data_IF_447340061583
#
_entry.id   IF_447340061583
#
_cell.length_a   1.000
_cell.length_b   1.000
_cell.length_c   1.000
_cell.angle_alpha   90.00
_cell.angle_beta   90.00
_cell.angle_gamma   90.00
#
_symmetry.space_group_name_H-M   'P 1'
#
loop_
_entity.id
_entity.type
_entity.pdbx_description
1 polymer ?
#
# COMPACT_ATOMS: atom_id res chain seq x y z
N UNK A 1 -6.61 7.05 -17.28
CA UNK A 1 -5.69 7.90 -16.50
C UNK A 1 -5.26 7.13 -14.94
N UNK A 2 -4.22 6.59 -14.93
CA UNK A 2 -3.25 6.00 -13.56
C UNK A 2 -3.74 6.98 -12.66
N UNK A 3 -5.20 6.63 -11.64
CA UNK A 3 -4.70 7.15 -10.52
C UNK A 3 -3.41 6.63 -9.47
N UNK A 4 -2.54 7.13 -9.43
CA UNK A 4 -1.37 6.82 -9.24
C UNK A 4 -1.77 6.47 -7.61
N UNK A 5 -1.86 5.34 -7.15
CA UNK A 5 -2.99 5.05 -5.78
C UNK A 5 -1.58 5.44 -4.15
N UNK A 6 -2.02 6.47 -3.93
CA UNK A 6 -0.97 7.12 -2.56
C UNK A 6 -0.81 5.72 -1.78
N UNK A 7 0.91 5.72 -1.32
CA UNK A 7 1.06 4.45 -0.26
C UNK A 7 0.47 4.82 0.97
N UNK A 8 0.68 3.73 1.98
CA UNK A 8 0.20 3.95 3.09
C UNK A 8 0.72 4.30 4.16
N UNK A 9 1.68 4.86 3.80
CA UNK A 9 2.91 5.58 4.70
C UNK A 9 3.14 6.94 4.07
N UNK A 10 2.50 7.05 2.87
CA UNK A 10 2.07 8.52 2.39
C UNK A 10 0.97 8.93 2.94
N UNK A 11 -0.15 8.08 2.48
CA UNK A 11 -1.23 8.65 3.20
C UNK A 11 -1.16 9.00 4.94
N UNK A 12 -0.54 8.11 5.86
CA UNK A 12 -0.45 8.81 6.83
C UNK A 12 0.55 9.65 7.26
N UNK A 13 1.46 9.95 6.17
CA UNK A 13 2.24 11.22 6.44
C UNK A 13 1.45 12.77 5.90
N UNK A 14 0.58 12.21 5.56
CA UNK A 14 0.12 13.53 4.52
C UNK A 14 -1.55 13.71 5.63
N UNK A 15 -1.42 12.46 6.52
CA UNK A 15 -2.92 13.05 7.88
C UNK A 15 -2.13 13.93 8.92
N UNK A 16 -0.59 13.13 9.48
CA UNK A 16 -0.12 13.66 10.39
C UNK A 16 0.19 15.12 9.67
N UNK A 17 1.19 15.30 8.76
CA UNK A 17 0.84 17.08 7.96
C UNK A 17 -0.25 17.72 8.32
N UNK A 18 -1.50 17.62 7.95
CA UNK A 18 -2.77 18.06 8.79
C UNK A 18 -2.83 18.17 9.80
N UNK A 19 -2.99 17.21 10.62
CA UNK A 19 -3.56 17.41 11.89
C UNK A 19 -2.27 18.10 13.06
N UNK A 20 -0.92 18.05 12.43
CA UNK A 20 0.03 18.69 13.25
C UNK A 20 -0.70 19.91 13.75
N UNK A 21 0.14 20.55 14.80
CA UNK A 21 0.09 22.03 15.44
C UNK A 21 0.88 22.62 14.62
N UNK A 22 0.56 23.96 14.61
CA UNK A 22 1.42 25.28 14.36
C UNK A 22 2.94 25.10 14.50
N UNK A 23 3.95 25.03 13.46
CA UNK A 23 4.93 24.69 13.75
C UNK A 23 6.08 25.86 13.82
N UNK A 24 6.80 26.31 14.50
CA UNK A 24 7.42 27.56 14.64
C UNK A 24 8.43 27.30 13.51
N UNK A 25 9.25 27.83 12.56
CA UNK A 25 10.02 28.23 11.15
C UNK A 25 11.30 29.47 11.61
N UNK A 26 11.96 29.64 11.43
CA UNK A 26 13.17 29.95 11.63
C UNK A 26 13.28 31.21 10.02
N UNK A 27 12.28 30.81 9.11
CA UNK A 27 12.60 31.43 7.90
C UNK A 27 11.21 32.22 8.12
N UNK A 28 11.40 33.80 7.49
CA UNK A 28 10.21 34.12 7.03
C UNK A 28 9.42 33.25 5.66
N UNK A 29 7.91 33.59 5.64
CA UNK A 29 7.12 32.74 4.95
C UNK A 29 5.77 33.73 4.68
N UNK A 30 6.25 34.91 3.48
CA UNK A 30 5.19 35.74 3.28
C UNK A 30 4.84 35.88 1.92
N UNK A 31 3.87 35.72 1.34
CA UNK A 31 3.02 36.17 0.31
C UNK A 31 3.89 37.09 -0.68
N UNK A 32 4.59 36.47 -1.63
CA UNK A 32 5.21 37.36 -2.85
C UNK A 32 6.54 36.56 -2.61
N UNK A 33 6.98 36.57 -1.96
CA UNK A 33 8.42 35.23 -1.22
C UNK A 33 8.28 33.96 -2.15
N UNK A 34 9.02 33.16 -2.84
CA UNK A 34 9.58 32.31 -3.10
C UNK A 34 9.01 30.92 -2.09
N UNK A 35 9.95 31.09 -1.05
CA UNK A 35 9.19 30.60 0.27
C UNK A 35 7.62 29.96 0.44
N UNK A 36 7.33 31.22 0.11
CA UNK A 36 5.35 30.60 0.63
C UNK A 36 5.11 30.52 -0.60
N UNK A 37 5.21 31.16 -1.81
CA UNK A 37 4.89 30.55 -2.98
C UNK A 37 4.92 29.20 -3.14
N UNK A 38 6.02 28.64 -2.62
CA UNK A 38 6.60 27.02 -3.14
C UNK A 38 5.94 26.01 -1.91
N UNK A 39 5.72 26.78 -0.84
CA UNK A 39 4.58 25.87 0.55
C UNK A 39 3.56 25.78 0.27
N UNK A 40 2.91 27.00 -0.54
CA UNK A 40 1.58 27.18 -0.79
C UNK A 40 1.23 26.01 -2.10
N UNK A 41 2.16 26.06 -3.32
CA UNK A 41 2.17 24.75 -4.12
C UNK A 41 1.78 23.56 -3.99
N UNK A 42 3.16 23.39 -3.11
CA UNK A 42 3.04 22.01 -2.07
C UNK A 42 1.84 21.93 -1.42
N UNK A 43 1.09 22.79 -0.92
CA UNK A 43 0.14 22.51 -0.21
C UNK A 43 -1.26 22.08 -1.32
N UNK A 44 -1.00 22.65 -2.60
CA UNK A 44 -1.82 22.48 -3.40
C UNK A 44 -2.04 21.13 -3.78
N UNK A 45 -0.86 20.68 -4.18
CA UNK A 45 -0.73 19.30 -4.48
C UNK A 45 -0.72 18.01 -3.19
N UNK A 46 -0.98 18.66 -1.96
CA UNK A 46 -1.52 17.71 -1.47
C UNK A 46 -2.65 17.26 -1.17
N UNK A 47 -3.32 18.79 -0.91
CA UNK A 47 -4.23 18.26 -0.71
C UNK A 47 -5.31 17.78 -2.43
N UNK A 48 -5.17 17.66 -3.18
CA UNK A 48 -4.87 16.60 -4.36
C UNK A 48 -4.49 15.49 -4.29
N UNK A 49 -4.14 14.90 -2.93
CA UNK A 49 -3.19 13.43 -2.83
C UNK A 49 -2.13 12.89 -3.64
N UNK A 50 -1.32 14.16 -4.03
CA UNK A 50 0.61 14.24 -4.93
C UNK A 50 1.12 14.63 -3.67
N UNK A 51 2.31 14.11 -4.55
CA UNK A 51 3.57 14.77 -3.26
C UNK A 51 4.38 15.09 -4.86
N UNK A 52 4.49 16.86 -5.13
CA UNK A 52 4.95 17.11 -6.43
C UNK A 52 6.67 16.91 -6.09
N UNK A 53 7.06 17.06 -7.39
CA UNK A 53 8.82 16.81 -7.61
C UNK A 53 8.75 18.60 -7.82
N UNK A 54 10.28 18.84 -8.09
CA UNK A 54 10.78 20.58 -8.29
C UNK A 54 10.11 20.67 -9.51
N UNK A 55 10.06 20.37 -11.03
CA UNK A 55 9.41 20.71 -11.90
C UNK A 55 8.28 20.85 -12.14
N UNK A 56 7.12 19.86 -11.31
CA UNK A 56 5.64 19.97 -11.29
C UNK A 56 5.68 21.04 -10.39
N UNK A 57 6.53 21.88 -9.43
CA UNK A 57 6.19 22.84 -8.61
C UNK A 57 6.15 24.68 -9.50
N UNK A 58 7.54 24.32 -10.51
CA UNK A 58 7.83 25.07 -11.87
C UNK A 58 6.62 25.18 -12.45
N UNK A 59 6.37 24.10 -13.06
CA UNK A 59 5.16 24.32 -13.74
C UNK A 59 4.33 24.98 -13.44
N UNK A 60 3.77 24.31 -12.49
CA UNK A 60 2.17 25.10 -11.79
C UNK A 60 2.30 26.81 -11.16
N UNK A 61 3.90 27.05 -10.78
CA UNK A 61 3.94 28.29 -10.06
C UNK A 61 3.53 29.28 -11.26
N UNK A 62 4.94 28.88 -12.10
CA UNK A 62 5.77 29.70 -12.43
C UNK A 62 6.08 29.83 -14.38
N UNK A 63 5.26 28.49 -14.92
CA UNK A 63 5.09 28.50 -15.99
C UNK A 63 5.92 27.48 -16.50
N UNK A 64 5.62 26.07 -17.93
CA UNK A 64 6.49 25.34 -18.58
C UNK A 64 7.87 26.00 -19.09
N UNK A 65 7.73 27.34 -19.58
CA UNK A 65 9.09 28.00 -19.88
C UNK A 65 10.21 27.90 -18.66
N UNK A 66 10.17 28.30 -17.79
CA UNK A 66 10.62 28.32 -16.40
C UNK A 66 11.17 27.14 -15.83
N UNK A 67 10.23 26.01 -16.79
CA UNK A 67 10.62 25.05 -15.80
C UNK A 67 12.07 23.97 -16.76
N UNK A 68 12.11 24.57 -17.95
CA UNK A 68 13.31 24.59 -18.81
C UNK A 68 14.87 25.39 -18.35
N UNK A 69 14.69 25.97 -17.66
CA UNK A 69 15.54 27.00 -17.52
C UNK A 69 16.71 26.26 -16.34
N UNK A 70 17.33 25.56 -16.51
CA UNK A 70 18.47 25.13 -15.76
C UNK A 70 18.59 25.94 -14.58
N UNK A 71 19.32 27.20 -14.79
CA UNK A 71 19.43 28.23 -13.49
C UNK A 71 18.14 28.53 -12.70
N UNK A 72 17.35 28.69 -12.98
CA UNK A 72 15.81 28.81 -12.43
C UNK A 72 15.63 27.55 -11.46
N UNK A 73 15.68 26.58 -12.14
CA UNK A 73 15.25 24.73 -11.27
C UNK A 73 16.57 24.99 -10.33
N UNK A 74 17.94 25.29 -10.02
CA UNK A 74 18.43 25.09 -9.38
C UNK A 74 18.68 26.34 -8.16
N UNK A 75 18.11 27.23 -8.32
CA UNK A 75 17.80 28.61 -7.70
C UNK A 75 16.45 27.63 -7.19
N UNK A 76 14.92 27.17 -7.53
CA UNK A 76 14.19 26.86 -6.67
C UNK A 76 14.75 25.61 -5.83
N UNK A 77 15.18 24.46 -6.28
CA UNK A 77 16.22 23.64 -5.44
C UNK A 77 16.98 24.18 -4.41
N UNK A 78 17.68 25.39 -4.18
CA UNK A 78 18.36 25.66 -3.48
C UNK A 78 17.29 26.17 -2.07
N UNK A 79 16.23 26.62 -2.81
CA UNK A 79 15.13 27.54 -2.01
C UNK A 79 14.60 26.38 -0.90
N UNK A 80 14.41 25.22 -2.12
CA UNK A 80 13.45 24.28 -1.22
C UNK A 80 14.44 23.19 -0.14
N UNK A 81 15.88 23.52 -0.97
CA UNK A 81 16.60 23.15 0.53
C UNK A 81 16.95 23.88 2.03
N UNK A 82 16.90 25.13 1.31
CA UNK A 82 17.04 26.02 2.81
C UNK A 82 15.06 25.86 3.41
N UNK A 83 14.32 25.53 3.04
CA UNK A 83 12.70 25.12 3.57
C UNK A 83 13.17 23.77 4.49
N UNK A 84 13.67 22.85 3.77
CA UNK A 84 13.79 21.73 4.15
C UNK A 84 15.12 21.15 5.74
N UNK A 85 15.94 22.35 5.69
CA UNK A 85 16.97 22.65 7.04
C UNK A 85 16.03 23.80 7.65
N UNK A 86 14.69 24.32 7.36
CA UNK A 86 14.10 25.38 8.89
C UNK A 86 12.76 24.02 8.75
N UNK A 87 12.70 22.96 8.55
CA UNK A 87 11.50 21.69 8.94
C UNK A 87 10.09 22.68 8.33
N UNK A 88 10.11 23.39 7.20
CA UNK A 88 8.88 23.52 6.79
C UNK A 88 8.25 22.11 5.70
N UNK A 89 9.74 21.76 5.09
CA UNK A 89 9.37 20.50 4.02
C UNK A 89 9.90 19.56 4.51
N UNK A 90 9.73 18.42 4.20
CA UNK A 90 10.50 16.75 3.86
C UNK A 90 10.89 16.70 2.48
N UNK A 91 12.02 15.89 2.78
CA UNK A 91 11.85 15.47 1.39
C UNK A 91 11.49 13.65 1.42
N UNK A 92 10.86 13.39 0.71
CA UNK A 92 10.28 11.88 0.30
C UNK A 92 11.25 11.21 -0.61
N UNK A 93 11.36 9.75 -0.40
CA UNK A 93 11.93 8.89 -1.12
C UNK A 93 11.64 8.62 -2.45
N UNK A 94 12.17 8.58 -3.52
CA UNK A 94 12.20 8.92 -4.82
C UNK A 94 11.25 7.53 -5.11
N UNK A 95 9.90 7.26 -5.96
CA UNK A 95 9.76 5.67 -6.69
C UNK A 95 10.30 4.98 -7.49
N UNK A 96 11.46 5.90 -7.90
CA UNK A 96 12.12 5.09 -8.69
C UNK A 96 13.55 6.18 -9.38
N UNK A 97 14.93 5.65 -9.01
CA UNK A 97 16.41 6.22 -9.04
C UNK A 97 16.42 7.27 -9.73
N UNK A 98 15.90 7.04 -11.15
CA UNK A 98 15.54 8.24 -11.98
C UNK A 98 14.49 9.32 -11.85
N UNK A 99 14.13 9.27 -11.40
CA UNK A 99 12.71 10.20 -10.78
C UNK A 99 13.66 11.28 -10.02
N UNK A 100 12.92 12.25 -10.17
CA UNK A 100 13.29 13.70 -9.41
C UNK A 100 12.48 13.24 -7.77
N UNK A 101 13.46 14.21 -6.95
CA UNK A 101 13.01 14.54 -5.43
C UNK A 101 11.37 15.33 -5.05
N UNK A 102 11.25 14.19 -4.64
CA UNK A 102 9.44 14.63 -4.31
C UNK A 102 9.47 15.28 -3.29
N UNK A 103 8.68 16.11 -2.60
CA UNK A 103 8.30 17.24 -1.49
C UNK A 103 7.24 16.86 -0.92
N UNK A 104 6.99 17.06 0.85
CA UNK A 104 5.67 17.10 1.37
C UNK A 104 6.23 18.17 2.13
N UNK A 105 4.98 18.81 3.18
CA UNK A 105 4.82 19.36 3.79
C UNK A 105 5.20 18.69 5.33
N UNK A 106 5.36 19.65 6.01
CA UNK A 106 5.65 19.20 7.64
C UNK A 106 4.43 19.81 8.49
N UNK A 107 3.79 20.58 7.84
CA UNK A 107 2.27 21.12 8.44
C UNK A 107 1.68 22.09 7.69
N UNK A 108 0.48 22.07 7.81
CA UNK A 108 -0.02 23.54 6.87
C UNK A 108 -0.05 24.35 7.71
N UNK A 109 -0.27 24.21 8.86
CA UNK A 109 0.58 25.35 9.84
C UNK A 109 1.53 26.15 10.34
N UNK A 110 2.37 27.49 9.88
CA UNK A 110 3.80 27.97 10.43
C UNK A 110 3.52 29.19 11.09
N UNK A 111 4.38 29.21 11.94
CA UNK A 111 4.43 30.58 12.44
C UNK A 111 5.72 30.75 12.25
N UNK A 112 6.16 31.65 11.23
CA UNK A 112 7.06 32.60 10.75
C UNK A 112 8.11 33.12 11.89
N UNK A 113 9.15 33.11 11.56
CA UNK A 113 10.82 34.12 12.48
C UNK A 113 9.97 35.56 12.99
N UNK A 114 9.02 36.25 12.53
CA UNK A 114 8.26 37.42 12.70
C UNK A 114 7.13 37.02 13.61
N UNK A 115 7.32 35.95 14.22
CA UNK A 115 5.32 35.34 14.76
C UNK A 115 4.33 35.53 14.17
N UNK A 116 4.09 35.52 13.03
CA UNK A 116 3.19 35.61 11.91
C UNK A 116 2.31 34.04 11.89
N UNK A 117 1.12 33.82 11.99
CA UNK A 117 0.67 32.77 11.83
C UNK A 117 0.13 32.62 10.38
N UNK A 118 0.95 31.74 9.49
CA UNK A 118 0.87 31.42 7.94
C UNK A 118 -0.02 29.79 8.27
N UNK A 119 -0.70 29.91 7.28
CA UNK A 119 -2.20 28.75 6.84
C UNK A 119 -2.05 28.53 5.24
N UNK A 120 -1.49 27.30 5.11
CA UNK A 120 -1.38 27.06 3.57
C UNK A 120 -2.75 26.50 3.23
N UNK A 121 -4.02 26.12 3.82
CA UNK A 121 -4.65 25.61 3.46
C UNK A 121 -6.12 26.38 4.30
N UNK A 122 -7.12 26.17 4.00
CA UNK A 122 -8.30 26.52 4.91
C UNK A 122 -8.78 25.41 5.36
N UNK A 123 -9.40 25.27 6.64
CA UNK A 123 -9.88 24.30 7.41
C UNK A 123 -10.84 23.37 6.58
N UNK A 124 -11.65 23.71 5.34
CA UNK A 124 -12.54 22.96 4.80
C UNK A 124 -12.16 22.41 3.87
N UNK A 125 -10.76 23.09 2.97
CA UNK A 125 -10.06 22.20 2.33
C UNK A 125 -9.41 20.73 2.76
N UNK A 126 -8.77 20.76 4.91
CA UNK A 126 -8.24 19.85 5.18
C UNK A 126 -9.24 19.18 5.03
N UNK A 127 -10.53 19.11 5.66
CA UNK A 127 -11.61 18.35 6.51
C UNK A 127 -11.81 17.71 5.40
N UNK A 128 -12.05 18.17 3.72
CA UNK A 128 -12.68 17.59 2.51
C UNK A 128 -11.36 16.84 1.97
N UNK A 129 -10.16 16.75 2.02
CA UNK A 129 -9.26 15.76 1.62
C UNK A 129 -8.85 14.58 2.62
N UNK A 130 -8.93 15.47 3.77
CA UNK A 130 -8.97 14.24 4.90
C UNK A 130 -10.26 13.17 4.94
N UNK A 131 -11.01 13.35 4.25
CA UNK A 131 -12.29 12.53 4.04
C UNK A 131 -12.34 11.70 2.62
N UNK A 132 -11.41 11.94 2.01
CA UNK A 132 -11.05 10.70 0.88
C UNK A 132 -9.58 10.12 1.02
N UNK A 133 -9.16 10.47 2.29
CA UNK A 133 -7.54 9.79 2.82
C UNK A 133 -8.24 8.54 3.73
N UNK A 134 -8.69 9.04 4.29
CA UNK A 134 -9.57 8.21 5.39
C UNK A 134 -10.20 6.76 4.84
N UNK A 135 -10.76 6.42 3.68
CA UNK A 135 -10.82 5.41 2.78
C UNK A 135 -9.44 4.73 2.18
N UNK A 136 -8.74 5.34 2.00
CA UNK A 136 -7.61 4.86 1.59
C UNK A 136 -6.38 4.35 3.04
N UNK A 137 -6.84 4.61 3.94
CA UNK A 137 -6.13 4.33 4.90
C UNK A 137 -6.30 3.06 5.31
N UNK A 138 -7.83 3.07 5.78
CA UNK A 138 -8.69 2.39 6.16
C UNK A 138 -8.41 0.93 5.66
N UNK A 139 -8.45 0.78 4.01
CA UNK A 139 -8.44 -0.01 3.79
C UNK A 139 -7.12 -0.84 2.85
N UNK A 140 -5.98 -0.29 3.30
CA UNK A 140 -4.31 -0.36 3.50
C UNK A 140 -4.10 -1.25 4.64
N UNK A 141 -5.23 -0.67 5.79
CA UNK A 141 -5.23 -0.76 7.26
C UNK A 141 -5.38 -2.62 7.51
N UNK A 142 -6.12 -3.03 6.40
CA UNK A 142 -6.57 -4.80 6.09
C UNK A 142 -5.23 -5.31 6.50
N UNK A 143 -5.52 -6.23 7.47
CA UNK A 143 -4.19 -6.84 7.98
C UNK A 143 -3.70 -7.68 6.80
N UNK A 144 -2.75 -7.58 6.29
CA UNK A 144 -1.75 -8.52 5.52
C UNK A 144 -1.39 -9.50 5.99
N UNK A 145 -1.35 -9.39 7.18
CA UNK A 145 -1.10 -10.48 7.79
C UNK A 145 -2.33 -11.72 7.94
N UNK A 146 -3.57 -11.32 7.37
CA UNK A 146 -4.66 -12.15 7.40
C UNK A 146 -4.56 -12.85 5.65
N UNK A 147 -4.08 -12.06 5.04
CA UNK A 147 -4.00 -12.87 3.59
C UNK A 147 -2.17 -13.75 3.62
N UNK A 148 -1.91 -13.35 4.72
CA UNK A 148 -0.43 -14.35 4.73
C UNK A 148 -0.86 -15.55 5.43
N UNK A 149 -1.60 -15.54 6.49
CA UNK A 149 -2.44 -16.77 7.34
C UNK A 149 -3.15 -17.25 6.39
N UNK A 150 -3.94 -16.97 5.63
CA UNK A 150 -4.58 -17.60 4.65
C UNK A 150 -3.75 -18.73 3.50
N UNK A 151 -2.56 -18.13 3.14
CA UNK A 151 -1.98 -18.39 1.93
C UNK A 151 -1.26 -19.65 2.65
N UNK A 152 -0.87 -19.63 4.22
CA UNK A 152 -0.10 -20.68 4.96
C UNK A 152 -1.30 -21.42 5.17
N UNK A 153 -2.09 -21.69 5.61
CA UNK A 153 -3.58 -22.59 5.87
C UNK A 153 -3.54 -23.25 4.21
N UNK A 154 -4.00 -22.57 3.13
CA UNK A 154 -4.21 -23.13 1.91
C UNK A 154 -3.06 -23.93 1.54
N UNK A 155 -1.84 -23.52 1.67
CA UNK A 155 -0.89 -24.55 1.28
C UNK A 155 -0.56 -26.25 2.16
N UNK A 156 -0.79 -25.59 3.32
CA UNK A 156 -0.37 -26.56 4.37
C UNK A 156 -1.71 -27.75 4.14
N UNK A 157 -2.99 -27.16 3.87
CA UNK A 157 -3.93 -27.97 3.16
C UNK A 157 -3.72 -28.79 2.02
N UNK A 158 -3.19 -28.51 1.04
CA UNK A 158 -2.53 -28.74 0.18
C UNK A 158 -1.26 -30.23 0.18
N UNK A 159 -0.54 -29.47 1.17
CA UNK A 159 0.56 -31.01 1.92
C UNK A 159 -0.34 -32.27 2.54
N UNK A 160 -1.30 -31.74 3.28
CA UNK A 160 -2.16 -32.70 4.31
C UNK A 160 -2.89 -33.46 3.12
N UNK A 161 -3.67 -32.84 1.89
CA UNK A 161 -4.55 -33.40 0.73
C UNK A 161 -3.41 -34.50 -0.32
N UNK A 162 -2.26 -34.31 -0.94
CA UNK A 162 -1.34 -34.97 -1.14
C UNK A 162 -0.69 -35.82 -0.57
N UNK A 163 -0.55 -35.82 0.98
CA UNK A 163 0.19 -37.12 1.76
C UNK A 163 -1.13 -37.56 2.17
N UNK A 164 -2.71 -37.56 2.18
CA UNK A 164 -3.20 -38.66 2.45
C UNK A 164 -3.74 -39.39 1.07
N UNK A 165 -3.67 -38.82 0.01
CA UNK A 165 -3.96 -39.26 -1.78
C UNK A 165 -2.62 -40.58 -1.74
N UNK A 166 -1.44 -40.08 -1.25
CA UNK A 166 -0.59 -40.98 -1.49
C UNK A 166 -0.57 -42.19 -0.62
N UNK A 167 -0.88 -42.05 0.45
CA UNK A 167 -1.48 -42.96 1.63
C UNK A 167 -1.98 -44.13 1.27
N UNK A 168 -3.23 -43.14 0.53
CA UNK A 168 -4.55 -44.14 0.13
C UNK A 168 -4.71 -44.97 -0.97
N UNK A 169 -3.48 -44.52 -1.97
CA UNK A 169 -2.67 -45.10 -2.97
C UNK A 169 -1.54 -46.67 -2.24
N UNK A 170 -1.31 -45.88 -1.52
CA UNK A 170 -0.08 -47.45 -1.19
C UNK A 170 -0.64 -48.23 -0.47
N UNK A 171 -2.17 -48.11 0.26
CA UNK A 171 -2.90 -49.23 1.26
C UNK A 171 -3.89 -49.60 0.13
N UNK A 172 -3.55 -48.84 -0.78
CA UNK A 172 -5.15 -49.61 -2.24
C UNK A 172 -4.58 -51.43 -2.09
N UNK A 173 -3.31 -52.09 -2.69
CA UNK A 173 -3.37 -52.97 -2.99
C UNK A 173 -3.31 -53.84 -1.76
N UNK A 174 -3.35 -53.70 -0.15
CA UNK A 174 -3.49 -54.25 1.12
C UNK A 174 -4.72 -54.48 0.85
N UNK A 175 -5.79 -53.39 0.76
CA UNK A 175 -7.28 -52.78 1.12
C UNK A 175 -8.39 -54.19 0.33
N UNK A 176 -7.40 -53.97 -0.49
CA UNK A 176 -8.57 -54.55 -2.39
C UNK A 176 -8.57 -56.55 -2.18
N UNK A 177 -6.99 -57.15 -1.15
CA UNK A 177 -7.28 -58.56 -0.80
C UNK A 177 -7.91 -58.56 0.16
N UNK A 178 -7.96 -57.92 1.20
CA UNK A 178 -8.88 -58.04 2.62
C UNK A 178 -10.00 -58.24 2.49
N UNK A 179 -10.58 -56.99 1.41
CA UNK A 179 -12.12 -57.58 0.89
C UNK A 179 -12.52 -58.33 -0.31
N UNK A 180 -11.66 -59.13 -1.24
CA UNK A 180 -11.90 -59.78 -2.34
C UNK A 180 -11.48 -61.48 -1.62
N UNK A 181 -10.53 -61.74 -0.90
CA UNK A 181 -10.41 -62.93 -0.21
C UNK A 181 -11.58 -63.59 0.56
N UNK A 182 -12.47 -62.51 1.24
CA UNK A 182 -13.15 -62.98 2.03
C UNK A 182 -14.52 -63.06 1.24
N UNK A 183 -14.93 -62.36 0.32
CA UNK A 183 -15.57 -62.07 -0.57
C UNK A 183 -16.06 -63.42 -1.99
N UNK A 184 -14.68 -63.55 -2.22
CA UNK A 184 -14.21 -65.26 -2.80
C UNK A 184 -14.55 -66.41 -2.02
N UNK A 185 -13.77 -66.50 -1.03
CA UNK A 185 -14.29 -67.78 -0.17
C UNK A 185 -15.90 -68.04 0.12
N UNK A 186 -16.82 -67.16 0.70
CA UNK A 186 -18.18 -66.94 0.37
C UNK A 186 -18.99 -67.29 -0.40
N UNK A 187 -18.48 -66.75 -2.18
CA UNK A 187 -18.82 -66.92 -3.36
C UNK A 187 -18.83 -68.63 -3.74
N UNK A 188 -17.04 -68.80 -3.40
CA UNK A 188 -17.01 -70.29 -2.93
C UNK A 188 -17.80 -71.72 -2.19
N UNK A 189 -17.90 -71.05 -0.72
CA UNK A 189 -18.80 -72.13 0.02
C UNK A 189 -20.29 -71.62 -0.35
N UNK A 190 -21.32 -70.75 -1.24
CA UNK A 190 -22.10 -70.97 -1.56
C UNK A 190 -22.47 -71.47 -2.84
N UNK A 191 -21.30 -71.35 -3.77
CA UNK A 191 -21.36 -72.56 -4.90
C UNK A 191 -21.12 -73.91 -4.47
N UNK A 192 -20.59 -74.48 -3.82
CA UNK A 192 -20.36 -75.96 -3.56
C UNK A 192 -21.98 -76.34 -2.92
N UNK A 193 -22.52 -75.23 -1.60
CA UNK A 193 -23.58 -75.78 -1.20
C UNK A 193 -24.55 -75.90 -2.05
N UNK A 194 -24.58 -75.01 -2.99
CA UNK A 194 -25.85 -75.07 -4.34
C UNK A 194 -25.68 -76.11 -5.24
N UNK A 195 -24.26 -76.23 -5.64
CA UNK A 195 -23.94 -77.46 -6.80
C UNK A 195 -24.10 -79.06 -5.39
N UNK A 196 -24.25 -78.97 -4.53
CA UNK A 196 -24.57 -79.94 -3.54
C UNK A 196 -26.15 -79.63 -3.89
N UNK A 197 -26.87 -79.34 -3.02
CA UNK A 197 -28.26 -79.47 -2.98
C UNK A 197 -28.90 -79.38 -4.36
N UNK A 198 -28.10 -79.00 -5.28
CA UNK A 198 -28.81 -79.33 -7.04
C UNK A 198 -28.55 -81.14 -7.51
N UNK A 199 -26.80 -81.36 -6.76
CA UNK A 199 -26.85 -82.87 -6.75
C UNK A 199 -27.97 -83.72 -6.14
N UNK A 200 -28.23 -83.90 -5.14
CA UNK A 200 -29.21 -84.53 -4.19
C UNK A 200 -30.77 -84.56 -5.07
N UNK A 201 -31.03 -83.75 -5.73
CA UNK A 201 -32.48 -84.30 -6.50
C UNK A 201 -32.06 -84.47 -7.91
#
# INVERSE_FOLDING_TARGET
>A
MSQDKLAANEARLLEDSMNSDTKTVNIRLRQGEYQYDLAKGIASFELELKFPDVKDLIEKLYGEERTNETHFVRNIQTILKKMEKSNIIRILPKKKPWELQRYALSSFKFQDVDKNLVRLATPQQIKQTQNLLHPIINTQNMPTAKLGYIKILISAFIIVMSYAAVLWALLQPIINPFIFVPAFYIAVTCSLMLGKLLSQK
#
